data_IF_386807969900
#
_entry.id   IF_386807969900
#
_cell.length_a   1.000
_cell.length_b   1.000
_cell.length_c   1.000
_cell.angle_alpha   90.00
_cell.angle_beta   90.00
_cell.angle_gamma   90.00
#
_symmetry.space_group_name_H-M   'P 1'
#
loop_
_entity.id
_entity.type
_entity.pdbx_description
1 polymer ?
#
# COMPACT_ATOMS: atom_id res chain seq x y z
N UNK A 1 -14.91 -4.07 -4.74
CA UNK A 1 -13.70 -3.95 -5.98
C UNK A 1 -12.68 -3.64 -4.69
N UNK A 2 -11.10 -3.94 -4.90
CA UNK A 2 -9.95 -3.63 -3.69
C UNK A 2 -8.87 -3.17 -5.39
N UNK A 3 -8.66 -1.26 -4.77
CA UNK A 3 -7.86 -0.74 -5.81
C UNK A 3 -6.78 -1.37 -5.23
N UNK A 4 -5.67 -1.51 -6.32
CA UNK A 4 -4.16 -1.83 -6.15
C UNK A 4 -3.37 -0.72 -6.81
N UNK A 5 -1.95 -1.10 -6.29
CA UNK A 5 -0.91 -0.21 -6.81
C UNK A 5 0.28 -1.11 -7.28
N UNK A 6 1.43 -0.52 -7.84
CA UNK A 6 2.38 -1.71 -8.62
C UNK A 6 3.17 -1.59 -7.07
N UNK A 7 3.95 -3.42 -6.96
CA UNK A 7 4.87 -3.04 -6.19
C UNK A 7 5.76 -3.42 -7.24
N UNK A 8 6.76 -2.61 -7.78
CA UNK A 8 7.85 -2.58 -9.18
C UNK A 8 9.16 -3.57 -9.17
N UNK A 9 9.09 -4.72 -10.34
CA UNK A 9 9.31 -5.37 -10.24
C UNK A 9 9.68 -5.79 -12.12
N UNK A 10 10.10 -7.49 -12.26
CA UNK A 10 9.92 -7.49 -13.65
C UNK A 10 8.74 -8.13 -13.85
N UNK A 11 8.21 -8.07 -15.07
CA UNK A 11 6.93 -7.96 -15.45
C UNK A 11 5.71 -9.16 -14.72
N UNK A 12 4.77 -9.44 -14.24
CA UNK A 12 3.84 -10.10 -13.13
C UNK A 12 2.98 -10.21 -13.90
N UNK A 13 2.22 -11.29 -13.09
CA UNK A 13 0.81 -12.05 -13.51
C UNK A 13 0.28 -11.24 -13.87
N UNK A 14 -0.09 -9.58 -12.94
CA UNK A 14 -1.30 -9.39 -12.50
C UNK A 14 -0.85 -7.58 -13.37
N UNK A 15 -1.05 -7.20 -14.15
CA UNK A 15 -0.92 -5.99 -14.59
C UNK A 15 -2.10 -4.95 -15.01
N UNK A 16 -1.91 -3.61 -14.65
CA UNK A 16 -2.70 -2.34 -14.98
C UNK A 16 -2.95 -2.39 -16.28
N UNK A 17 -4.17 -2.14 -16.97
CA UNK A 17 -4.61 -1.68 -18.57
C UNK A 17 -5.31 -0.51 -18.50
N UNK A 18 -4.78 -0.21 -19.58
CA UNK A 18 -5.90 1.19 -19.98
C UNK A 18 -5.60 2.47 -19.30
N UNK A 19 -6.79 3.13 -18.96
CA UNK A 19 -6.32 4.37 -17.92
C UNK A 19 -5.22 4.10 -16.92
N UNK A 20 -5.42 2.74 -16.01
CA UNK A 20 -4.57 2.41 -14.91
C UNK A 20 -3.30 2.43 -15.32
N UNK A 21 -3.06 2.23 -16.31
CA UNK A 21 -1.64 1.69 -16.82
C UNK A 21 -0.37 2.83 -17.25
N UNK A 22 -1.61 4.09 -18.12
CA UNK A 22 -0.97 4.79 -18.31
C UNK A 22 -0.71 6.05 -16.85
N UNK A 23 -1.82 6.16 -15.89
CA UNK A 23 -1.30 6.72 -14.91
C UNK A 23 -0.56 5.98 -13.69
N UNK A 24 -0.01 4.48 -13.86
CA UNK A 24 0.83 4.11 -12.83
C UNK A 24 2.10 4.11 -13.74
N UNK A 25 2.39 4.20 -15.40
CA UNK A 25 3.14 4.44 -15.78
C UNK A 25 3.52 6.25 -15.57
N UNK A 26 2.58 6.91 -15.70
CA UNK A 26 3.16 8.97 -15.56
C UNK A 26 3.83 8.80 -13.66
N UNK A 27 2.67 8.10 -12.90
CA UNK A 27 3.61 8.46 -11.37
C UNK A 27 4.50 7.28 -10.92
N UNK A 28 5.32 6.57 -11.86
CA UNK A 28 6.18 6.00 -11.33
C UNK A 28 7.66 6.61 -12.29
N UNK A 29 7.27 7.39 -13.26
CA UNK A 29 8.20 7.92 -14.78
C UNK A 29 9.92 8.33 -13.82
N UNK A 30 9.64 8.86 -12.75
CA UNK A 30 10.82 9.42 -12.08
C UNK A 30 12.12 8.63 -11.33
N UNK A 31 11.25 7.23 -11.09
CA UNK A 31 11.54 6.30 -10.36
C UNK A 31 12.56 4.92 -11.24
N UNK A 32 12.56 5.40 -12.63
CA UNK A 32 13.23 4.45 -13.76
C UNK A 32 14.64 4.00 -12.97
N UNK A 33 15.14 4.44 -12.35
CA UNK A 33 16.71 3.68 -11.65
C UNK A 33 16.45 3.02 -10.40
N UNK A 34 15.59 2.91 -10.00
CA UNK A 34 15.18 1.65 -9.07
C UNK A 34 14.33 0.62 -9.32
N UNK A 35 13.72 0.96 -10.50
CA UNK A 35 12.66 -0.26 -11.73
C UNK A 35 13.49 -0.45 -11.81
N UNK A 36 14.63 -0.01 -13.00
CA UNK A 36 15.80 -1.13 -13.29
C UNK A 36 15.99 -1.99 -12.22
N UNK A 37 16.78 -0.96 -11.14
CA UNK A 37 17.51 -2.01 -10.34
C UNK A 37 16.86 -3.21 -9.59
N UNK A 38 15.60 -3.11 -9.53
CA UNK A 38 15.27 -4.47 -9.04
C UNK A 38 14.67 -5.69 -10.06
N UNK A 39 14.48 -4.99 -11.36
CA UNK A 39 14.35 -6.06 -12.61
C UNK A 39 15.98 -6.94 -12.67
N UNK A 40 17.00 -6.23 -12.58
CA UNK A 40 18.34 -6.70 -12.68
C UNK A 40 18.47 -7.69 -11.14
N UNK A 41 18.00 -7.42 -10.10
CA UNK A 41 17.75 -8.54 -9.01
C UNK A 41 17.05 -9.19 -9.41
N UNK A 42 16.05 -9.58 -10.56
CA UNK A 42 14.85 -10.72 -10.31
C UNK A 42 14.21 -10.67 -9.14
N UNK A 43 13.50 -9.16 -8.80
CA UNK A 43 12.17 -9.23 -8.30
C UNK A 43 11.29 -9.23 -9.19
N UNK A 44 10.22 -10.07 -8.74
CA UNK A 44 8.91 -9.83 -9.71
C UNK A 44 8.10 -8.55 -9.36
N UNK A 45 7.40 -8.40 -9.95
CA UNK A 45 6.06 -7.08 -9.36
C UNK A 45 5.22 -7.96 -8.86
N UNK A 46 4.85 -6.76 -8.05
CA UNK A 46 3.51 -7.49 -7.72
C UNK A 46 2.33 -6.43 -7.12
N UNK A 47 1.12 -6.79 -6.59
CA UNK A 47 0.06 -5.88 -6.47
C UNK A 47 -0.50 -5.80 -5.21
N UNK A 48 -0.23 -4.60 -4.31
CA UNK A 48 -0.61 -4.05 -2.98
C UNK A 48 -1.97 -3.40 -3.09
N UNK A 49 -3.00 -3.81 -2.29
CA UNK A 49 -3.84 -3.11 -1.44
C UNK A 49 -3.63 -1.62 -1.31
N UNK A 50 -4.00 -0.55 -1.98
CA UNK A 50 -3.86 1.07 -2.07
C UNK A 50 -4.40 1.18 -0.80
N UNK A 51 -5.27 0.60 0.10
CA UNK A 51 -6.07 1.19 1.44
C UNK A 51 -6.40 -0.36 1.90
N UNK A 52 -6.15 0.48 3.16
CA UNK A 52 -6.21 -1.33 4.52
C UNK A 52 -7.99 -0.58 5.13
N UNK A 53 -8.40 -1.79 5.18
CA UNK A 53 -9.51 -2.04 5.75
C UNK A 53 -9.29 -2.27 7.54
N UNK A 54 -9.77 -1.24 8.23
CA UNK A 54 -9.70 -1.78 9.96
C UNK A 54 -10.76 -2.51 10.04
N UNK A 55 -10.40 -3.22 10.93
CA UNK A 55 -11.16 -4.86 11.22
C UNK A 55 -11.80 -4.65 12.81
N UNK A 56 -13.09 -4.56 13.03
CA UNK A 56 -13.36 -4.68 14.64
C UNK A 56 -12.88 -3.17 15.70
N UNK A 57 -12.96 -2.09 15.16
CA UNK A 57 -12.53 -1.63 15.76
C UNK A 57 -13.29 -0.68 16.65
N UNK A 58 -12.42 -0.49 18.08
CA UNK A 58 -12.83 0.15 19.28
C UNK A 58 -12.03 0.96 19.91
N UNK A 59 -12.76 1.78 20.16
CA UNK A 59 -12.06 3.28 20.73
C UNK A 59 -12.97 3.58 22.48
N UNK A 60 -11.77 3.93 22.85
CA UNK A 60 -12.29 5.06 24.37
C UNK A 60 -11.14 5.49 24.67
N UNK A 61 -12.03 6.67 25.20
CA UNK A 61 -10.74 7.58 25.99
C UNK A 61 -10.73 7.52 27.53
N UNK A 62 -9.87 7.77 27.86
CA UNK A 62 -9.27 7.16 29.31
C UNK A 62 -7.95 8.05 29.97
N UNK A 63 -8.98 9.24 30.49
CA UNK A 63 -8.55 10.54 30.68
C UNK A 63 -7.94 11.19 29.51
N UNK A 64 -6.52 11.71 29.23
CA UNK A 64 -5.86 11.76 28.03
C UNK A 64 -5.39 10.94 27.35
N UNK A 65 -5.80 10.07 27.29
CA UNK A 65 -5.12 8.70 26.77
C UNK A 65 -6.28 8.23 25.90
N UNK A 66 -5.75 7.52 24.46
CA UNK A 66 -7.37 6.84 23.59
C UNK A 66 -6.53 5.87 23.44
N UNK A 67 -7.29 4.65 23.89
CA UNK A 67 -7.26 3.25 23.81
C UNK A 67 -7.90 2.91 22.66
N UNK A 68 -6.83 1.90 21.67
CA UNK A 68 -7.56 1.26 20.33
C UNK A 68 -7.58 0.00 20.37
N UNK A 69 -8.67 -0.86 19.88
CA UNK A 69 -8.77 -1.99 19.79
C UNK A 69 -9.01 -2.09 18.20
N UNK A 70 -7.89 -3.36 17.49
CA UNK A 70 -8.44 -3.04 16.13
C UNK A 70 -7.83 -4.10 15.34
N UNK A 71 -7.88 -5.22 14.73
CA UNK A 71 -7.30 -6.17 13.85
C UNK A 71 -7.54 -5.50 12.49
N UNK A 72 -5.56 -5.90 11.62
CA UNK A 72 -5.41 -5.57 10.63
C UNK A 72 -5.30 -6.75 9.41
N UNK A 73 -5.61 -6.82 8.08
CA UNK A 73 -5.10 -7.57 7.07
C UNK A 73 -3.18 -7.84 7.20
N UNK A 74 -2.43 -9.23 6.82
CA UNK A 74 -1.60 -9.18 7.10
C UNK A 74 -0.84 -7.86 6.15
N UNK A 75 0.84 -7.67 6.97
CA UNK A 75 0.92 -6.83 5.37
C UNK A 75 0.69 -5.26 5.61
N UNK A 76 -0.41 -5.17 6.59
CA UNK A 76 -0.39 -3.88 7.02
C UNK A 76 0.03 -3.68 8.62
N UNK A 77 0.48 -2.12 8.42
CA UNK A 77 0.86 -1.63 9.61
C UNK A 77 -0.22 -0.27 10.22
N UNK A 78 0.19 -0.62 11.91
CA UNK A 78 -1.02 -0.14 12.99
C UNK A 78 -0.31 1.29 12.79
N UNK A 79 1.04 1.50 12.74
CA UNK A 79 1.86 3.04 12.48
C UNK A 79 0.56 3.61 11.30
N UNK A 80 0.07 2.98 9.99
CA UNK A 80 -0.73 3.94 9.23
C UNK A 80 -2.00 4.43 9.65
N UNK A 81 -2.29 3.35 10.61
CA UNK A 81 -4.28 4.12 11.34
C UNK A 81 -3.65 5.18 11.91
N UNK A 82 -2.63 4.87 12.69
CA UNK A 82 -2.08 6.17 13.88
C UNK A 82 -1.64 7.39 13.59
N UNK A 83 -1.03 7.30 12.12
CA UNK A 83 -1.01 8.44 11.44
C UNK A 83 -1.87 9.26 10.65
N UNK A 84 -3.23 8.42 10.69
CA UNK A 84 -4.20 8.82 10.32
C UNK A 84 -5.13 9.81 10.92
N UNK A 85 -4.68 9.74 12.68
CA UNK A 85 -5.32 10.02 14.31
C UNK A 85 -4.52 11.45 14.16
N UNK A 86 -2.99 11.34 14.42
CA UNK A 86 -2.57 12.35 14.83
C UNK A 86 -1.67 12.45 13.74
N UNK A 87 -1.82 14.06 14.15
CA UNK A 87 -0.67 15.25 12.64
C UNK A 87 0.83 15.29 14.16
#
# INVERSE_FOLDING_TARGET
>A
INLTGCLCGKAARIMPVADAADFEQQALADYAFWIKGLQRCKVDADRRSLRTTVNDLQWEFQGDMLLLSFSLPKGSYATALTKELIR
#
